data_IF_442339128773
#
_entry.id   IF_442339128773
#
_cell.length_a   1.000
_cell.length_b   1.000
_cell.length_c   1.000
_cell.angle_alpha   90.00
_cell.angle_beta   90.00
_cell.angle_gamma   90.00
#
_symmetry.space_group_name_H-M   'P 1'
#
loop_
_entity.id
_entity.type
_entity.pdbx_description
1 polymer ?
#
# COMPACT_ATOMS: atom_id res chain seq x y z
N UNK A 1 15.68 9.89 44.08
CA UNK A 1 14.43 9.82 43.49
C UNK A 1 13.82 8.39 43.55
N UNK A 2 12.72 8.17 44.21
CA UNK A 2 12.43 6.69 43.57
C UNK A 2 12.15 6.41 42.21
N UNK A 3 13.23 5.48 42.20
CA UNK A 3 12.66 4.86 40.75
C UNK A 3 11.77 4.11 40.31
N UNK A 4 11.21 4.66 39.14
CA UNK A 4 9.62 4.27 39.13
C UNK A 4 10.09 2.86 38.41
N UNK A 5 9.12 1.48 39.58
CA UNK A 5 9.21 0.40 38.50
C UNK A 5 8.52 0.13 37.28
N UNK A 6 8.51 -0.32 36.09
CA UNK A 6 7.46 -0.78 35.51
C UNK A 6 7.02 -1.66 36.08
N UNK A 7 5.66 -2.22 36.39
CA UNK A 7 5.28 -2.31 37.91
C UNK A 7 3.49 -2.73 37.47
N UNK A 8 3.03 -3.93 37.30
CA UNK A 8 1.98 -4.25 36.77
C UNK A 8 0.54 -3.71 37.79
N UNK A 9 0.93 -3.51 38.88
CA UNK A 9 0.46 -3.41 40.33
C UNK A 9 -0.08 -1.69 39.98
N UNK A 10 0.98 -1.14 39.31
CA UNK A 10 1.16 0.72 39.32
C UNK A 10 0.81 1.30 37.72
N UNK A 11 0.39 -0.27 36.70
CA UNK A 11 -0.03 0.36 35.61
C UNK A 11 -1.43 0.76 35.14
N UNK A 12 -1.31 1.74 34.93
CA UNK A 12 -2.50 2.86 34.37
C UNK A 12 -2.44 2.53 32.88
N UNK A 13 -3.48 1.66 32.48
CA UNK A 13 -3.79 1.55 31.48
C UNK A 13 -4.48 3.25 30.08
N UNK A 14 -5.08 3.68 30.82
CA UNK A 14 -5.71 5.20 30.24
C UNK A 14 -4.73 5.70 30.49
N UNK A 15 -3.65 5.87 31.40
CA UNK A 15 -2.54 6.74 31.24
C UNK A 15 -1.54 6.26 30.10
N UNK A 16 -1.49 5.34 29.96
CA UNK A 16 -0.49 4.51 28.82
C UNK A 16 -1.00 4.88 27.28
N UNK A 17 -2.51 4.36 27.03
CA UNK A 17 -2.71 5.01 26.46
C UNK A 17 -2.76 6.34 25.96
N UNK A 18 -3.07 7.16 27.03
CA UNK A 18 -3.28 8.76 26.70
C UNK A 18 -1.84 9.49 26.32
N UNK A 19 -0.15 8.36 26.48
CA UNK A 19 0.75 8.47 26.53
C UNK A 19 1.16 8.27 24.52
N UNK A 20 0.53 7.22 24.47
CA UNK A 20 0.58 6.36 23.17
C UNK A 20 0.24 7.35 22.14
N UNK A 21 -1.37 8.01 22.42
CA UNK A 21 -2.39 9.12 21.36
C UNK A 21 -1.49 10.10 21.31
N UNK A 22 -0.34 10.24 22.25
CA UNK A 22 0.38 11.65 21.89
C UNK A 22 1.54 11.83 21.45
N UNK A 23 2.23 10.33 21.30
CA UNK A 23 3.48 10.70 20.33
C UNK A 23 2.85 10.55 19.00
N UNK A 24 3.54 11.69 18.43
CA UNK A 24 3.98 12.15 16.79
C UNK A 24 3.93 10.29 15.74
N UNK A 25 2.70 10.29 14.55
CA UNK A 25 2.78 8.98 14.04
C UNK A 25 3.28 9.62 12.85
N UNK A 26 4.33 10.40 12.46
CA UNK A 26 4.54 10.69 11.58
C UNK A 26 4.13 10.38 9.96
N UNK A 27 4.76 9.20 9.91
CA UNK A 27 4.07 8.48 8.52
C UNK A 27 2.10 8.30 8.26
N UNK A 28 2.18 7.79 9.50
CA UNK A 28 0.33 8.31 9.40
C UNK A 28 -0.49 9.20 9.44
N UNK A 29 0.64 10.27 9.99
CA UNK A 29 0.26 11.74 9.67
C UNK A 29 -0.13 12.57 8.39
N UNK A 30 1.04 11.75 7.66
CA UNK A 30 1.61 12.53 6.44
C UNK A 30 0.22 11.82 5.42
N UNK A 31 0.19 10.64 5.77
CA UNK A 31 -0.66 9.70 4.68
C UNK A 31 -2.26 10.49 5.36
N UNK A 32 -2.96 10.65 6.46
CA UNK A 32 -3.89 11.74 6.39
C UNK A 32 -3.81 13.04 6.01
N UNK A 33 -3.00 14.19 6.46
CA UNK A 33 -2.70 15.24 5.81
C UNK A 33 -2.68 15.31 4.33
N UNK A 34 -2.34 14.31 3.70
CA UNK A 34 -2.47 14.13 2.17
C UNK A 34 -3.80 14.02 1.58
N UNK A 35 -4.76 13.33 3.36
CA UNK A 35 -6.04 13.12 2.55
C UNK A 35 -6.24 11.60 1.73
N UNK A 36 -5.11 10.83 1.91
CA UNK A 36 -4.90 9.30 1.44
C UNK A 36 -5.65 8.39 1.72
N UNK A 37 -5.33 8.70 3.38
CA UNK A 37 -6.20 7.85 4.45
C UNK A 37 -7.42 8.58 4.83
N UNK A 38 -8.91 8.38 4.70
CA UNK A 38 -10.02 9.19 4.52
C UNK A 38 -11.25 8.18 5.93
N UNK A 39 -11.05 8.90 6.65
CA UNK A 39 -12.31 7.87 8.11
C UNK A 39 -14.04 7.76 7.11
N UNK A 40 -14.70 6.78 7.50
CA UNK A 40 -15.76 6.38 7.07
C UNK A 40 -16.63 6.07 7.96
N UNK A 41 -17.57 6.63 8.42
CA UNK A 41 -18.59 6.61 9.37
C UNK A 41 -19.36 5.63 9.31
N UNK A 42 -19.73 4.94 7.66
CA UNK A 42 -20.28 3.86 7.41
C UNK A 42 -19.72 2.64 8.27
N UNK A 43 -18.35 2.77 7.74
CA UNK A 43 -17.64 1.05 8.33
C UNK A 43 -17.80 1.54 9.95
N UNK A 44 -17.63 2.91 10.06
CA UNK A 44 -17.10 2.65 11.67
C UNK A 44 -18.61 2.55 12.37
N UNK A 45 -19.89 2.79 12.27
CA UNK A 45 -21.38 2.30 12.43
C UNK A 45 -21.30 0.92 12.54
N UNK A 46 -20.94 0.05 11.43
CA UNK A 46 -20.93 -0.92 11.18
C UNK A 46 -20.31 -2.40 11.78
N UNK A 47 -18.94 -1.77 12.50
CA UNK A 47 -17.84 -2.43 12.64
C UNK A 47 -17.38 -1.77 14.08
N UNK A 48 -17.87 -0.92 14.42
CA UNK A 48 -17.39 -0.27 15.54
C UNK A 48 -17.91 -0.55 16.66
N UNK A 49 -19.54 -1.68 16.77
CA UNK A 49 -20.28 -1.79 17.99
C UNK A 49 -19.57 -3.10 18.49
N UNK A 50 -18.77 -3.59 17.91
CA UNK A 50 -18.41 -5.19 18.52
C UNK A 50 -19.09 -6.12 17.98
N UNK A 51 -19.75 -5.91 17.22
CA UNK A 51 -21.32 -6.93 17.14
C UNK A 51 -20.89 -8.50 16.37
N UNK A 52 -19.72 -8.84 16.60
CA UNK A 52 -19.01 -10.50 16.40
C UNK A 52 -19.03 -10.37 15.18
N UNK A 53 -18.40 -9.77 13.90
CA UNK A 53 -18.57 -9.81 12.93
C UNK A 53 -16.80 -9.11 12.64
N UNK A 54 -16.24 -9.75 12.54
CA UNK A 54 -14.76 -9.31 11.55
C UNK A 54 -15.15 -8.78 9.94
N UNK A 55 -16.27 -8.83 9.77
CA UNK A 55 -16.41 -8.69 7.76
C UNK A 55 -17.73 -7.94 7.47
N UNK A 56 -18.05 -6.76 6.92
CA UNK A 56 -19.19 -6.66 6.78
C UNK A 56 -19.33 -6.03 5.08
N UNK A 57 -20.32 -5.64 4.69
CA UNK A 57 -20.49 -5.26 3.37
C UNK A 57 -20.98 -3.71 3.68
N UNK A 58 -20.35 -2.72 3.18
CA UNK A 58 -20.43 -1.42 3.03
C UNK A 58 -21.44 -1.11 1.24
N UNK A 59 -22.64 -0.28 1.94
CA UNK A 59 -23.37 0.30 0.66
C UNK A 59 -22.32 1.37 -0.04
N UNK A 60 -21.95 1.09 -1.49
CA UNK A 60 -21.86 2.06 -2.20
C UNK A 60 -22.45 2.75 -3.38
N UNK A 61 -22.47 3.92 -3.25
CA UNK A 61 -23.28 4.94 -4.72
C UNK A 61 -22.42 5.01 -5.71
N UNK A 62 -22.66 4.38 -6.88
CA UNK A 62 -22.26 4.58 -8.71
C UNK A 62 -22.78 5.68 -8.59
N UNK A 63 -21.72 6.31 -9.40
CA UNK A 63 -22.19 7.51 -10.55
C UNK A 63 -23.48 7.32 -11.53
N UNK A 64 -24.32 8.46 -11.64
CA UNK A 64 -25.33 8.27 -12.71
C UNK A 64 -24.32 8.14 -14.17
N UNK A 65 -24.73 7.38 -14.80
CA UNK A 65 -24.60 6.93 -16.06
C UNK A 65 -25.61 6.94 -16.98
N UNK A 66 -25.26 7.21 -18.40
CA UNK A 66 -26.52 6.83 -19.27
C UNK A 66 -26.22 8.22 -20.43
N UNK A 67 -27.02 8.33 -21.98
CA UNK A 67 -26.60 9.00 -22.91
C UNK A 67 -28.20 10.39 -22.34
N UNK A 68 -28.13 11.58 -22.60
CA UNK A 68 -29.04 12.29 -22.86
C UNK A 68 -29.49 12.31 -23.69
N UNK A 69 -31.22 12.54 -23.36
CA UNK A 69 -32.42 12.18 -24.50
C UNK A 69 -32.33 13.54 -25.18
N UNK A 70 -32.56 14.05 -26.37
CA UNK A 70 -32.84 15.66 -26.83
C UNK A 70 -34.40 16.01 -26.55
N UNK A 71 -34.05 17.00 -25.51
CA UNK A 71 -35.23 17.83 -25.77
C UNK A 71 -35.92 18.37 -26.53
N UNK A 72 -36.80 17.68 -27.33
CA UNK A 72 -37.54 18.25 -28.32
C UNK A 72 -39.11 18.50 -28.16
N UNK A 73 -39.66 17.95 -27.50
CA UNK A 73 -41.08 17.55 -26.89
C UNK A 73 -41.97 16.40 -27.37
N UNK A 74 -41.07 15.32 -28.02
CA UNK A 74 -41.60 14.60 -29.43
C UNK A 74 -40.51 12.84 -28.66
N UNK A 75 -39.40 13.08 -28.10
CA UNK A 75 -38.77 12.18 -27.52
C UNK A 75 -39.27 12.04 -26.16
N UNK A 76 -39.47 10.64 -26.05
CA UNK A 76 -39.84 9.99 -24.52
C UNK A 76 -38.75 9.89 -23.43
N UNK A 77 -38.38 10.81 -22.49
CA UNK A 77 -37.35 10.76 -21.61
C UNK A 77 -37.46 9.51 -20.81
N UNK A 78 -36.29 8.40 -21.11
CA UNK A 78 -36.44 7.24 -20.56
C UNK A 78 -35.45 7.19 -18.47
N UNK A 79 -36.00 6.79 -18.09
CA UNK A 79 -35.84 7.19 -16.57
C UNK A 79 -34.70 5.66 -16.22
N UNK A 80 -33.58 6.16 -16.11
CA UNK A 80 -32.77 5.20 -15.78
C UNK A 80 -32.82 5.16 -14.20
N UNK A 81 -32.18 3.68 -13.54
CA UNK A 81 -31.69 3.75 -11.99
C UNK A 81 -30.89 4.06 -11.55
N UNK A 82 -30.67 4.52 -10.46
CA UNK A 82 -29.26 4.79 -9.58
C UNK A 82 -28.44 3.33 -9.36
N UNK A 83 -27.72 3.05 -9.59
CA UNK A 83 -26.54 1.87 -9.34
C UNK A 83 -26.28 2.40 -8.23
N UNK A 84 -26.36 1.06 -7.22
CA UNK A 84 -25.79 1.08 -5.95
C UNK A 84 -24.67 -0.30 -5.71
N UNK A 85 -23.56 0.02 -5.30
CA UNK A 85 -22.56 -1.34 -5.08
C UNK A 85 -22.78 -1.69 -3.42
N UNK A 86 -21.99 -3.17 -3.73
CA UNK A 86 -21.59 -3.16 -2.21
C UNK A 86 -20.13 -3.58 -2.16
N UNK A 87 -19.61 -3.21 -1.26
CA UNK A 87 -17.73 -3.51 -0.56
C UNK A 87 -17.84 -4.26 0.46
N UNK A 88 -17.18 -5.24 -0.07
CA UNK A 88 -16.49 -5.96 1.12
C UNK A 88 -15.66 -5.22 1.81
N UNK A 89 -15.61 -5.39 3.53
CA UNK A 89 -14.43 -4.61 4.23
C UNK A 89 -14.31 -5.64 5.63
N UNK A 90 -12.84 -5.65 5.83
CA UNK A 90 -12.64 -6.69 6.88
C UNK A 90 -11.54 -5.87 8.27
N UNK A 91 -12.27 -6.17 9.23
CA UNK A 91 -11.10 -5.93 10.51
C UNK A 91 -9.86 -6.60 10.41
N UNK A 92 -8.76 -5.41 10.40
CA UNK A 92 -7.27 -6.46 10.78
C UNK A 92 -7.04 -6.19 12.22
N UNK A 93 -7.35 -7.41 12.93
CA UNK A 93 -6.61 -7.46 14.21
C UNK A 93 -5.47 -7.53 14.10
N UNK A 94 -4.70 -6.96 14.93
CA UNK A 94 -3.11 -7.48 14.99
C UNK A 94 -2.85 -7.35 16.91
N UNK A 95 -2.01 -8.21 17.41
CA UNK A 95 -1.66 -7.78 19.13
C UNK A 95 -0.07 -8.79 18.97
N UNK A 96 0.53 -7.91 20.18
CA UNK A 96 1.88 -8.53 20.78
C UNK A 96 2.19 -8.25 21.82
N UNK A 97 3.27 -8.72 22.26
CA UNK A 97 3.17 -8.88 23.90
C UNK A 97 4.91 -8.36 24.13
N UNK A 98 5.29 -8.02 24.85
CA UNK A 98 6.87 -7.47 24.84
C UNK A 98 6.93 -7.94 27.02
N UNK A 99 7.91 -8.58 27.28
CA UNK A 99 8.50 -9.29 28.60
C UNK A 99 9.62 -8.23 29.46
N UNK A 100 9.68 -7.90 30.20
CA UNK A 100 10.29 -7.15 31.02
C UNK A 100 11.14 -8.32 32.16
N UNK A 101 12.20 -8.38 32.76
CA UNK A 101 12.62 -9.32 33.47
C UNK A 101 12.93 -8.63 34.33
N UNK A 102 12.66 -8.61 35.58
CA UNK A 102 13.21 -7.74 36.79
C UNK A 102 14.56 -7.57 36.72
N UNK A 103 15.57 -9.04 36.40
CA UNK A 103 17.34 -8.75 36.49
C UNK A 103 18.23 -7.50 35.63
N UNK A 104 16.86 -7.54 34.25
CA UNK A 104 17.47 -6.39 33.24
C UNK A 104 17.48 -5.10 34.33
N UNK A 105 16.37 -5.05 35.11
CA UNK A 105 16.20 -3.67 35.60
C UNK A 105 17.63 -3.42 37.02
N UNK A 106 17.89 -4.39 37.18
CA UNK A 106 18.76 -4.10 38.44
C UNK A 106 20.74 -3.86 37.73
N UNK A 107 20.67 -4.54 36.36
CA UNK A 107 21.43 -4.19 35.57
C UNK A 107 21.58 -3.02 35.05
N UNK A 108 20.77 -2.13 34.71
CA UNK A 108 20.84 -1.38 34.02
C UNK A 108 20.54 0.07 34.17
N UNK A 109 20.44 -0.05 35.83
CA UNK A 109 19.92 1.45 36.78
C UNK A 109 19.24 1.95 36.98
N UNK A 110 18.00 1.41 36.67
CA UNK A 110 16.61 2.54 36.78
C UNK A 110 16.48 3.16 35.86
N UNK A 111 16.68 3.35 34.58
CA UNK A 111 16.18 4.30 33.64
C UNK A 111 14.48 4.30 33.05
N UNK A 112 13.55 5.22 32.76
CA UNK A 112 12.46 5.42 33.23
C UNK A 112 12.17 4.56 32.14
N UNK A 113 11.70 3.41 32.53
CA UNK A 113 11.21 2.37 31.15
C UNK A 113 9.91 2.79 30.04
N UNK A 114 9.16 3.37 31.18
CA UNK A 114 7.33 3.38 30.65
C UNK A 114 7.56 4.63 29.75
N UNK A 115 8.27 5.43 30.03
CA UNK A 115 8.46 6.56 28.53
C UNK A 115 8.94 6.10 27.25
N UNK A 116 10.51 4.88 27.35
CA UNK A 116 11.03 4.82 26.65
C UNK A 116 9.94 3.48 25.85
N UNK A 117 9.88 2.64 26.60
CA UNK A 117 8.32 1.56 25.65
C UNK A 117 7.59 2.09 25.64
N UNK A 118 6.52 2.97 25.60
CA UNK A 118 5.71 4.08 25.18
C UNK A 118 6.57 4.31 23.39
N UNK A 119 6.90 4.62 23.17
CA UNK A 119 7.39 5.67 22.07
C UNK A 119 8.02 4.39 21.33
N UNK A 120 8.71 3.17 21.90
CA UNK A 120 9.45 2.14 20.71
C UNK A 120 8.24 1.24 20.40
N UNK A 121 6.90 0.74 21.20
CA UNK A 121 5.61 0.36 21.14
C UNK A 121 4.78 1.13 19.85
N UNK A 122 4.33 2.67 20.11
CA UNK A 122 4.13 3.74 19.09
C UNK A 122 4.93 3.36 17.58
N UNK A 123 6.33 3.28 17.65
CA UNK A 123 6.58 3.53 16.42
C UNK A 123 6.81 1.29 16.04
N UNK A 124 6.71 0.61 16.66
CA UNK A 124 6.25 -0.48 16.07
C UNK A 124 5.12 -0.40 15.53
N UNK A 125 4.01 -0.44 16.10
CA UNK A 125 2.82 -0.13 15.90
C UNK A 125 2.45 0.97 14.28
N UNK A 126 3.19 1.41 14.26
CA UNK A 126 3.32 2.52 12.86
C UNK A 126 3.88 1.55 11.41
N UNK A 127 4.76 0.78 11.48
CA UNK A 127 5.38 0.09 11.03
C UNK A 127 4.83 -0.88 10.49
N UNK A 128 3.79 -1.83 11.81
CA UNK A 128 2.98 -2.95 11.14
C UNK A 128 1.37 -2.52 10.84
N UNK A 129 1.15 -0.56 10.75
CA UNK A 129 -0.20 -0.44 9.90
C UNK A 129 0.68 -0.38 8.66
N UNK A 130 1.97 0.25 8.20
CA UNK A 130 2.34 0.15 7.25
C UNK A 130 2.63 -0.72 6.09
N UNK A 131 3.19 -1.89 6.81
CA UNK A 131 3.18 -3.49 6.06
C UNK A 131 1.46 -3.85 5.82
N UNK A 132 0.72 -3.89 6.98
CA UNK A 132 -0.60 -4.04 6.78
C UNK A 132 -0.81 -2.88 5.19
N UNK A 133 -0.91 -1.85 5.31
CA UNK A 133 -1.38 -1.14 4.33
C UNK A 133 -0.83 -1.62 2.62
N UNK A 134 0.89 -2.13 2.86
CA UNK A 134 1.60 -2.51 1.27
C UNK A 134 1.19 -4.20 1.49
N UNK A 135 0.20 -5.12 2.56
CA UNK A 135 0.24 -6.12 1.89
C UNK A 135 -1.53 -6.10 1.07
N UNK A 136 -2.31 -5.41 1.61
CA UNK A 136 -3.32 -4.78 0.79
C UNK A 136 -3.13 -4.05 -0.34
N UNK A 137 -2.37 -3.32 -0.44
CA UNK A 137 -1.67 -2.88 -2.10
C UNK A 137 -1.46 -3.91 -2.87
N UNK A 138 -0.81 -4.80 -2.12
CA UNK A 138 0.10 -5.66 -3.19
C UNK A 138 -1.17 -6.94 -3.46
N UNK A 139 -2.42 -7.13 -2.67
CA UNK A 139 -3.10 -8.08 -2.62
C UNK A 139 -4.12 -7.03 -3.79
N UNK A 140 -4.26 -5.90 -3.93
CA UNK A 140 -5.04 -5.50 -4.74
C UNK A 140 -4.76 -5.59 -6.24
N UNK A 141 -3.28 -5.38 -5.97
CA UNK A 141 -2.36 -5.42 -7.39
C UNK A 141 -2.19 -7.07 -8.19
N UNK A 142 -2.58 -8.01 -7.19
CA UNK A 142 -2.39 -9.98 -7.14
C UNK A 142 -3.91 -9.73 -8.01
N UNK A 143 -4.89 -9.21 -7.83
CA UNK A 143 -6.22 -9.56 -8.41
C UNK A 143 -6.01 -10.30 -9.56
N UNK A 144 -6.92 -11.51 -9.98
CA UNK A 144 -7.11 -11.93 -11.46
C UNK A 144 -8.18 -12.46 -11.70
N UNK A 145 -8.62 -12.71 -13.18
CA UNK A 145 -9.84 -12.59 -13.63
C UNK A 145 -10.97 -11.62 -14.04
N UNK A 146 -11.23 -11.29 -15.15
CA UNK A 146 -12.07 -10.62 -15.64
C UNK A 146 -11.75 -9.15 -15.26
N UNK A 147 -12.94 -8.24 -15.50
CA UNK A 147 -12.79 -7.40 -15.11
C UNK A 147 -11.54 -6.65 -14.19
N UNK A 148 -11.49 -7.02 -12.92
CA UNK A 148 -10.23 -7.01 -11.93
C UNK A 148 -9.19 -7.04 -12.35
N UNK A 149 -8.79 -7.98 -13.06
CA UNK A 149 -7.78 -8.29 -14.15
C UNK A 149 -7.40 -6.58 -14.73
N UNK A 150 -8.19 -6.91 -15.28
CA UNK A 150 -8.52 -5.70 -16.58
C UNK A 150 -8.17 -4.00 -15.35
N UNK A 151 -8.70 -4.06 -14.51
CA UNK A 151 -8.33 -2.88 -13.60
C UNK A 151 -6.96 -2.96 -13.38
N UNK A 152 -6.21 -3.93 -12.94
CA UNK A 152 -4.74 -4.33 -12.69
C UNK A 152 -4.10 -3.58 -13.55
N UNK A 153 -4.13 -4.31 -14.90
CA UNK A 153 -3.51 -3.48 -16.46
C UNK A 153 -3.89 -2.12 -16.74
N UNK A 154 -4.00 -1.54 -16.57
CA UNK A 154 -4.83 -0.41 -17.16
C UNK A 154 -4.42 0.75 -15.78
N UNK A 155 -4.02 0.17 -13.93
CA UNK A 155 -3.62 0.55 -13.42
C UNK A 155 -2.06 0.17 -12.99
N UNK A 156 -1.32 -0.86 -13.58
CA UNK A 156 -0.02 -0.80 -13.58
C UNK A 156 0.67 0.25 -15.04
N UNK A 157 1.53 0.79 -14.27
CA UNK A 157 3.04 1.59 -15.16
C UNK A 157 4.09 0.78 -15.39
N UNK A 158 4.76 0.20 -16.52
CA UNK A 158 5.57 -0.20 -16.33
C UNK A 158 6.47 0.51 -17.43
N UNK A 159 8.15 0.71 -16.47
CA UNK A 159 9.16 1.33 -17.52
C UNK A 159 10.46 0.11 -17.32
N UNK A 160 10.98 -0.13 -18.50
CA UNK A 160 12.12 -0.96 -18.55
C UNK A 160 13.11 -0.41 -18.35
N UNK A 161 12.93 0.29 -17.70
CA UNK A 161 14.25 1.13 -17.13
C UNK A 161 14.49 2.38 -16.13
N UNK A 162 15.23 3.38 -15.84
CA UNK A 162 15.04 3.88 -13.91
C UNK A 162 13.95 5.13 -14.68
N UNK A 163 12.86 5.37 -13.36
CA UNK A 163 11.86 6.53 -14.00
C UNK A 163 12.87 7.81 -14.32
N UNK A 164 11.54 8.15 -15.16
CA UNK A 164 12.05 9.63 -15.87
C UNK A 164 11.25 10.50 -15.41
N UNK A 165 11.30 11.95 -15.55
CA UNK A 165 10.23 13.38 -15.89
C UNK A 165 9.14 13.00 -15.98
N UNK A 166 8.44 12.02 -17.14
CA UNK A 166 7.24 11.74 -18.00
C UNK A 166 6.35 11.08 -16.74
N UNK A 167 7.37 9.87 -16.47
CA UNK A 167 6.81 8.36 -15.50
C UNK A 167 5.42 8.43 -14.93
N UNK A 168 5.67 9.37 -14.21
CA UNK A 168 4.33 9.32 -12.97
C UNK A 168 3.49 10.07 -13.83
N UNK A 169 3.15 11.36 -14.98
CA UNK A 169 2.32 11.71 -15.17
C UNK A 169 1.87 10.87 -16.31
N UNK A 170 2.47 10.05 -16.92
CA UNK A 170 2.09 8.92 -17.70
C UNK A 170 0.92 7.86 -17.44
N UNK A 171 1.83 7.43 -16.03
CA UNK A 171 1.28 5.93 -15.24
C UNK A 171 -0.08 6.67 -14.72
N UNK A 172 -0.06 8.46 -13.83
CA UNK A 172 -1.52 8.66 -13.53
C UNK A 172 -2.12 9.01 -14.60
N UNK A 173 -2.24 8.99 -15.81
CA UNK A 173 -3.12 9.52 -16.94
C UNK A 173 -3.32 8.18 -17.64
N UNK A 174 -2.61 7.20 -17.53
CA UNK A 174 -3.30 5.76 -18.05
C UNK A 174 -4.14 5.45 -16.69
N UNK A 175 -3.86 5.33 -15.61
CA UNK A 175 -4.62 4.75 -14.19
C UNK A 175 -6.35 5.72 -14.77
N UNK A 176 -6.27 6.97 -14.67
CA UNK A 176 -7.62 7.93 -14.21
C UNK A 176 -7.75 8.91 -15.56
N UNK A 177 -7.20 9.47 -16.44
CA UNK A 177 -7.23 10.02 -17.16
C UNK A 177 -7.21 11.46 -16.91
N UNK A 178 -8.63 11.99 -17.08
CA UNK A 178 -9.06 13.27 -16.83
C UNK A 178 -8.56 13.71 -14.90
N UNK A 179 -9.12 12.65 -14.13
CA UNK A 179 -9.05 12.69 -12.50
C UNK A 179 -7.87 12.61 -12.21
N UNK A 180 -6.42 12.65 -12.72
CA UNK A 180 -4.80 12.19 -12.59
C UNK A 180 -4.60 13.54 -11.75
N UNK A 181 -5.52 14.94 -11.43
CA UNK A 181 -5.06 15.58 -10.32
C UNK A 181 -5.47 15.03 -8.42
N UNK A 182 -6.29 13.90 -8.94
CA UNK A 182 -6.51 13.12 -7.00
C UNK A 182 -5.28 12.83 -7.07
N UNK A 183 -4.42 12.33 -7.70
CA UNK A 183 -3.35 11.61 -6.68
C UNK A 183 -2.33 12.58 -5.79
N UNK A 184 -1.81 12.15 -5.43
CA UNK A 184 -1.82 12.93 -3.72
C UNK A 184 -0.34 12.77 -3.41
N UNK A 185 -0.12 11.26 -3.10
CA UNK A 185 1.13 10.53 -2.58
C UNK A 185 1.91 9.70 -3.44
N UNK A 186 3.02 9.26 -3.09
CA UNK A 186 3.72 8.50 -3.85
C UNK A 186 4.71 7.44 -2.75
N UNK A 187 4.69 6.29 -2.84
CA UNK A 187 5.66 5.25 -1.76
C UNK A 187 6.07 4.82 -2.74
N UNK A 188 7.47 4.51 -2.36
CA UNK A 188 9.21 4.23 -3.38
C UNK A 188 10.15 3.65 -2.93
N UNK A 189 10.31 2.83 -2.77
CA UNK A 189 11.81 2.59 -2.42
C UNK A 189 13.04 3.04 -2.56
N UNK A 190 13.90 3.65 -1.75
CA UNK A 190 15.21 4.24 -2.09
C UNK A 190 16.14 4.35 -3.30
N UNK A 191 15.99 2.96 -3.57
CA UNK A 191 16.85 3.08 -5.30
C UNK A 191 16.00 4.38 -6.54
N UNK A 192 14.63 4.25 -6.16
CA UNK A 192 14.11 4.64 -7.26
C UNK A 192 14.51 6.10 -6.83
N UNK A 193 14.22 6.64 -5.46
CA UNK A 193 13.92 7.76 -5.06
C UNK A 193 15.33 8.78 -5.58
N UNK A 194 16.20 8.13 -4.65
CA UNK A 194 18.07 8.42 -5.25
C UNK A 194 18.22 8.47 -6.36
N UNK A 195 17.81 7.69 -7.50
CA UNK A 195 17.73 7.68 -8.80
C UNK A 195 17.02 9.09 -9.24
N UNK A 196 15.69 9.63 -8.94
CA UNK A 196 14.80 10.72 -8.72
C UNK A 196 15.78 12.30 -8.53
N UNK A 197 16.58 11.86 -6.97
CA UNK A 197 17.38 12.93 -6.50
C UNK A 197 18.08 13.46 -7.24
N UNK A 198 19.19 12.14 -8.37
CA UNK A 198 20.43 12.67 -8.67
C UNK A 198 20.01 13.21 -10.35
N UNK A 199 18.57 13.02 -10.37
CA UNK A 199 18.19 13.65 -11.81
C UNK A 199 17.60 15.60 -11.75
N UNK A 200 17.82 15.61 -10.22
CA UNK A 200 17.29 16.96 -9.71
C UNK A 200 15.50 16.63 -10.07
N UNK A 201 14.95 15.58 -9.79
CA UNK A 201 13.38 15.46 -10.29
C UNK A 201 12.22 15.77 -8.75
N UNK A 202 13.19 15.47 -7.87
CA UNK A 202 12.93 15.16 -5.80
C UNK A 202 12.90 17.23 -5.44
N UNK A 203 12.00 17.65 -5.18
CA UNK A 203 11.76 18.99 -4.90
C UNK A 203 11.58 18.95 -3.23
N UNK A 204 12.75 19.07 -2.36
CA UNK A 204 12.60 19.28 -1.13
C UNK A 204 11.19 20.32 -0.59
N UNK A 205 10.57 20.08 0.33
CA UNK A 205 9.33 20.82 0.88
C UNK A 205 9.88 21.88 1.87
N UNK A 206 9.58 23.37 1.38
CA UNK A 206 10.54 24.38 2.03
C UNK A 206 9.73 24.50 3.71
N UNK A 207 10.28 24.95 4.41
CA UNK A 207 9.39 25.80 5.75
C UNK A 207 9.79 26.65 5.83
N UNK A 208 9.28 28.02 5.71
CA UNK A 208 9.63 29.24 6.58
C UNK A 208 9.21 29.44 8.04
N UNK A 209 10.13 29.54 8.88
CA UNK A 209 10.09 29.57 10.18
C UNK A 209 9.16 31.35 10.42
N UNK A 210 8.87 31.60 11.72
CA UNK A 210 7.88 32.76 11.85
C UNK A 210 9.38 33.81 11.79
N UNK A 211 10.59 33.72 12.01
CA UNK A 211 11.69 34.68 11.76
C UNK A 211 11.90 34.78 10.09
N UNK A 212 11.34 34.00 9.15
CA UNK A 212 11.88 34.31 8.01
C UNK A 212 12.77 33.36 7.24
N UNK A 213 13.33 32.28 8.10
CA UNK A 213 14.46 31.36 7.73
C UNK A 213 13.81 30.01 7.32
N UNK A 214 14.09 30.02 6.13
CA UNK A 214 13.58 28.86 5.36
C UNK A 214 14.46 27.76 5.21
N UNK A 215 13.82 26.64 6.09
CA UNK A 215 14.80 24.99 6.23
C UNK A 215 13.91 24.01 5.20
N UNK A 216 14.64 23.07 4.79
CA UNK A 216 14.21 22.22 4.09
C UNK A 216 13.85 21.12 4.65
N UNK A 217 13.25 20.70 4.63
CA UNK A 217 12.07 19.50 5.10
C UNK A 217 12.81 18.13 4.57
N UNK A 218 12.64 17.42 5.37
CA UNK A 218 13.34 16.25 5.00
C UNK A 218 11.91 15.18 3.97
N UNK A 219 10.98 15.97 3.71
CA UNK A 219 9.62 15.60 2.85
C UNK A 219 10.25 16.05 1.20
N UNK A 220 10.07 15.46 0.65
CA UNK A 220 10.13 15.57 -1.06
C UNK A 220 8.54 15.27 -1.78
N UNK A 221 8.89 16.17 -2.56
CA UNK A 221 7.60 16.10 -4.02
C UNK A 221 8.39 16.14 -5.30
N UNK A 222 7.73 15.21 -5.82
CA UNK A 222 8.33 14.57 -7.54
C UNK A 222 6.34 14.78 -8.15
N UNK A 223 6.57 16.27 -9.11
CA UNK A 223 5.70 16.92 -10.01
C UNK A 223 4.61 17.35 -9.17
N UNK A 224 4.45 17.79 -7.94
CA UNK A 224 3.70 18.25 -6.75
C UNK A 224 3.29 17.38 -5.62
N UNK A 225 3.67 15.69 -5.91
CA UNK A 225 2.88 14.62 -5.01
C UNK A 225 3.96 14.30 -4.13
N UNK A 226 3.33 14.30 -2.90
CA UNK A 226 4.60 13.78 -1.96
C UNK A 226 5.13 12.77 -2.05
N UNK A 227 6.33 12.45 -1.73
CA UNK A 227 7.15 11.05 -1.47
C UNK A 227 6.90 11.01 -0.47
N UNK A 228 7.27 9.55 0.16
CA UNK A 228 7.24 8.69 0.91
C UNK A 228 8.11 7.16 0.55
N UNK A 229 9.54 7.73 1.22
CA UNK A 229 10.49 6.22 1.20
C UNK A 229 10.49 5.49 2.16
N UNK A 230 10.29 4.11 1.27
CA UNK A 230 9.92 3.26 2.29
C UNK A 230 10.71 1.89 1.67
N UNK A 231 12.21 1.04 2.00
CA UNK A 231 12.69 -0.24 2.05
C UNK A 231 11.60 -1.62 2.30
N UNK A 232 10.71 -0.99 2.51
CA UNK A 232 9.55 -2.26 2.35
C UNK A 232 8.73 -2.48 1.72
N UNK A 233 8.95 -1.47 1.00
CA UNK A 233 8.19 -1.79 -0.83
C UNK A 233 8.67 -2.80 -1.33
N UNK A 234 7.72 -3.45 -2.63
CA UNK A 234 7.99 -5.07 -3.28
C UNK A 234 9.30 -5.04 -3.63
N UNK A 235 10.17 -5.50 -3.83
CA UNK A 235 11.33 -5.54 -5.20
C UNK A 235 11.12 -7.17 -5.27
N UNK A 236 11.23 -7.09 -7.19
CA UNK A 236 10.75 -8.30 -7.87
C UNK A 236 11.99 -8.58 -8.55
N UNK A 237 13.45 -10.06 -8.43
CA UNK A 237 13.79 -10.22 -9.46
C UNK A 237 13.26 -10.50 -10.54
N UNK A 238 13.71 -9.74 -11.80
CA UNK A 238 13.51 -9.79 -13.06
C UNK A 238 14.16 -10.32 -14.02
N UNK A 239 13.99 -11.60 -14.70
CA UNK A 239 15.10 -12.25 -15.88
C UNK A 239 14.97 -11.61 -17.13
N UNK A 240 16.33 -11.40 -17.52
CA UNK A 240 16.37 -10.51 -18.81
C UNK A 240 15.08 -10.92 -20.11
N UNK A 241 14.89 -10.02 -20.92
CA UNK A 241 13.91 -10.38 -21.68
C UNK A 241 15.00 -10.05 -23.26
N UNK A 242 14.47 -10.59 -24.19
CA UNK A 242 15.40 -10.71 -25.17
C UNK A 242 14.55 -9.99 -26.93
N UNK A 243 15.04 -9.89 -27.41
CA UNK A 243 14.10 -9.58 -28.80
C UNK A 243 15.08 -10.39 -30.04
N UNK A 244 14.69 -10.41 -31.04
CA UNK A 244 15.08 -10.77 -32.07
C UNK A 244 16.01 -9.77 -32.41
N UNK A 245 16.76 -9.96 -32.74
CA UNK A 245 18.06 -8.32 -33.54
C UNK A 245 17.45 -8.03 -35.10
N UNK A 246 17.81 -6.90 -34.95
CA UNK A 246 17.42 -6.10 -36.39
C UNK A 246 18.63 -5.94 -37.30
N UNK A 247 19.64 -6.29 -36.51
CA UNK A 247 21.14 -6.46 -37.36
C UNK A 247 21.28 -6.98 -38.60
N UNK A 248 22.12 -6.10 -39.54
CA UNK A 248 21.73 -6.58 -40.90
C UNK A 248 23.59 -7.26 -40.67
N UNK A 249 24.47 -6.84 -40.14
CA UNK A 249 25.78 -7.33 -39.73
C UNK A 249 26.32 -7.53 -38.18
N UNK A 250 27.38 -8.13 -37.92
CA UNK A 250 27.64 -8.31 -36.83
C UNK A 250 28.02 -7.48 -36.30
N UNK A 251 27.69 -6.40 -34.88
CA UNK A 251 28.28 -5.85 -34.37
C UNK A 251 29.49 -6.11 -33.30
N UNK A 252 30.27 -5.00 -33.11
CA UNK A 252 31.38 -5.71 -32.34
C UNK A 252 31.28 -5.20 -30.80
N UNK A 253 31.54 -6.32 -30.04
CA UNK A 253 31.19 -5.95 -28.26
C UNK A 253 29.78 -6.23 -27.92
N UNK A 254 28.74 -6.78 -28.94
CA UNK A 254 27.31 -7.32 -28.55
C UNK A 254 27.14 -8.78 -28.52
N UNK A 255 26.57 -9.38 -27.73
CA UNK A 255 26.47 -10.62 -27.47
C UNK A 255 25.28 -11.02 -28.11
N UNK A 256 24.99 -12.33 -28.95
CA UNK A 256 23.73 -12.66 -29.94
C UNK A 256 23.41 -13.95 -28.77
N UNK A 257 22.17 -14.42 -28.88
CA UNK A 257 22.02 -15.63 -28.14
C UNK A 257 20.11 -16.48 -29.16
N UNK A 258 20.68 -17.34 -29.23
CA UNK A 258 19.65 -18.27 -30.04
C UNK A 258 18.65 -18.58 -29.03
N UNK A 259 17.35 -18.90 -29.00
CA UNK A 259 16.47 -19.38 -28.81
C UNK A 259 15.97 -21.14 -29.20
N UNK A 260 16.16 -21.64 -27.83
CA UNK A 260 15.34 -23.04 -27.54
C UNK A 260 14.33 -23.43 -26.41
N UNK A 261 13.15 -23.62 -27.46
CA UNK A 261 11.80 -23.46 -26.32
C UNK A 261 12.06 -21.84 -25.74
N UNK A 262 11.70 -21.97 -24.16
CA UNK A 262 11.39 -20.60 -23.35
C UNK A 262 13.49 -20.42 -23.22
N UNK A 263 14.47 -21.35 -23.31
CA UNK A 263 15.54 -21.06 -23.00
C UNK A 263 16.38 -20.03 -24.11
N UNK A 264 16.99 -18.81 -23.78
CA UNK A 264 18.16 -17.92 -24.71
C UNK A 264 19.31 -18.22 -24.20
N UNK A 265 20.33 -18.72 -25.24
CA UNK A 265 21.84 -19.30 -25.08
C UNK A 265 23.01 -18.38 -25.65
N UNK A 266 23.98 -17.63 -24.74
CA UNK A 266 24.55 -16.92 -25.78
C UNK A 266 25.58 -17.71 -26.71
N UNK A 267 25.74 -17.03 -27.71
CA UNK A 267 26.30 -17.76 -28.69
C UNK A 267 28.19 -17.41 -28.74
N UNK A 268 28.68 -18.54 -28.57
CA UNK A 268 29.81 -18.30 -28.50
C UNK A 268 30.78 -17.51 -29.73
N UNK A 269 30.22 -18.11 -31.02
CA UNK A 269 30.92 -17.45 -32.13
C UNK A 269 29.70 -17.02 -33.25
N UNK A 270 29.64 -16.08 -33.36
CA UNK A 270 28.09 -15.71 -34.05
C UNK A 270 28.06 -15.63 -35.47
N UNK A 271 27.74 -15.90 -36.59
CA UNK A 271 27.86 -15.61 -38.05
C UNK A 271 26.97 -14.47 -38.52
N UNK A 272 27.71 -14.03 -39.61
CA UNK A 272 26.41 -13.03 -40.23
C UNK A 272 25.29 -13.63 -41.05
N UNK A 273 25.59 -14.92 -41.62
CA UNK A 273 24.81 -15.77 -42.29
C UNK A 273 23.47 -16.30 -41.61
N UNK A 274 23.77 -16.49 -40.32
CA UNK A 274 22.27 -16.39 -38.88
C UNK A 274 22.09 -15.81 -38.35
N UNK A 275 22.59 -14.41 -38.44
CA UNK A 275 22.12 -13.39 -37.82
C UNK A 275 20.37 -12.91 -37.46
N UNK A 276 19.59 -13.04 -38.49
CA UNK A 276 18.53 -12.69 -38.77
C UNK A 276 17.75 -13.79 -37.71
N UNK A 277 18.21 -14.96 -37.17
CA UNK A 277 17.74 -15.86 -36.39
C UNK A 277 18.08 -15.75 -34.52
N UNK A 278 19.64 -15.04 -34.70
CA UNK A 278 19.91 -14.59 -33.22
C UNK A 278 18.67 -13.24 -32.80
N UNK A 279 18.74 -13.68 -31.18
CA UNK A 279 17.99 -12.75 -30.05
C UNK A 279 19.26 -11.81 -29.64
N UNK A 280 19.28 -11.12 -28.86
CA UNK A 280 19.61 -9.99 -28.42
C UNK A 280 18.81 -9.65 -26.86
N UNK A 281 19.70 -8.93 -26.06
CA UNK A 281 19.21 -8.40 -24.46
C UNK A 281 18.25 -7.71 -24.87
N UNK A 282 16.76 -7.48 -24.49
CA UNK A 282 15.89 -6.01 -24.64
C UNK A 282 15.88 -5.08 -23.98
N UNK A 283 15.64 -6.16 -21.97
CA UNK A 283 16.01 -5.84 -20.86
C UNK A 283 16.64 -6.06 -20.24
N UNK A 284 18.08 -5.85 -19.63
CA UNK A 284 18.90 -6.69 -19.00
C UNK A 284 18.14 -7.51 -17.50
N UNK A 285 18.52 -8.48 -17.03
CA UNK A 285 18.34 -8.93 -15.91
C UNK A 285 18.53 -7.77 -14.84
N UNK A 286 17.83 -7.97 -14.22
CA UNK A 286 17.36 -7.05 -12.30
C UNK A 286 16.70 -6.61 -11.98
N UNK A 287 16.63 -6.17 -10.79
CA UNK A 287 15.37 -5.74 -9.77
C UNK A 287 14.63 -4.84 -10.41
N UNK A 288 13.29 -5.09 -10.06
CA UNK A 288 12.02 -4.45 -10.59
C UNK A 288 11.58 -4.26 -9.10
N UNK A 289 11.49 -2.51 -9.10
CA UNK A 289 11.04 -1.69 -8.02
C UNK A 289 9.52 -1.47 -8.18
N UNK A 290 9.07 -1.68 -6.68
CA UNK A 290 7.11 -1.39 -7.16
C UNK A 290 7.14 0.16 -6.74
N UNK A 291 6.46 1.25 -7.22
CA UNK A 291 5.94 2.26 -6.46
C UNK A 291 4.79 2.29 -6.57
N UNK A 292 3.95 2.72 -5.35
CA UNK A 292 2.49 3.05 -5.29
C UNK A 292 2.16 4.50 -5.61
N UNK A 293 1.33 5.10 -5.95
CA UNK A 293 0.79 6.15 -6.33
C UNK A 293 -0.69 6.21 -5.52
N UNK A 294 -1.12 7.10 -5.00
CA UNK A 294 -2.20 6.90 -3.89
C UNK A 294 -2.71 8.52 -4.05
N UNK A 295 -4.19 8.31 -4.44
CA UNK A 295 -4.82 9.57 -4.85
C UNK A 295 -5.69 9.87 -3.28
N UNK A 296 -6.34 11.27 -3.25
CA UNK A 296 -7.21 11.63 -1.97
C UNK A 296 -8.33 10.74 -1.76
N UNK A 297 -8.57 10.08 -0.84
CA UNK A 297 -10.18 9.44 -0.87
C UNK A 297 -9.46 8.10 -0.97
N UNK A 298 -8.11 7.44 -1.40
CA UNK A 298 -8.12 6.08 -2.02
C UNK A 298 -8.48 5.03 -1.14
N UNK A 299 -8.00 5.37 0.26
CA UNK A 299 -8.37 4.34 1.09
C UNK A 299 -8.96 4.50 2.78
N UNK A 300 -10.22 3.78 2.69
CA UNK A 300 -11.22 4.37 3.78
C UNK A 300 -10.39 3.34 5.02
N UNK A 301 -9.43 4.65 6.17
CA UNK A 301 -9.26 4.09 7.26
C UNK A 301 -10.13 4.23 8.54
N UNK A 302 -10.50 3.25 9.62
CA UNK A 302 -10.91 3.35 10.30
C UNK A 302 -9.92 2.45 11.63
N UNK A 303 -9.81 2.91 12.73
CA UNK A 303 -9.27 2.53 13.97
C UNK A 303 -10.54 2.11 14.71
N UNK A 304 -10.74 0.88 14.82
CA UNK A 304 -12.37 0.57 15.28
C UNK A 304 -11.77 0.38 17.64
N UNK A 305 -10.37 0.44 17.38
CA UNK A 305 -9.97 -0.24 18.80
C UNK A 305 -10.59 -1.56 19.48
N UNK A 306 -9.58 -1.64 20.57
CA UNK A 306 -10.05 -2.88 21.28
C UNK A 306 -10.66 -3.07 22.74
N UNK A 307 -11.40 -3.90 23.30
CA UNK A 307 -11.71 -3.98 24.43
C UNK A 307 -10.87 -3.66 25.42
N UNK A 308 -9.89 -4.33 25.55
CA UNK A 308 -8.75 -3.95 26.03
C UNK A 308 -7.47 -3.49 25.40
N UNK A 309 -7.40 -2.54 25.10
CA UNK A 309 -5.87 -1.96 24.19
C UNK A 309 -4.62 -2.55 24.69
N UNK A 310 -3.94 -1.99 26.18
CA UNK A 310 -2.80 -2.32 26.55
C UNK A 310 -3.37 -2.92 28.24
N UNK A 311 -2.77 -3.69 28.39
CA UNK A 311 -2.72 -4.85 29.37
C UNK A 311 -1.15 -5.48 30.17
N UNK A 312 -1.00 -5.25 31.38
CA UNK A 312 0.00 -5.76 31.90
C UNK A 312 -0.19 -6.75 33.09
N UNK A 313 0.37 -7.82 32.80
CA UNK A 313 0.83 -9.06 33.99
C UNK A 313 2.15 -9.63 34.28
N UNK A 314 2.09 -10.18 35.83
CA UNK A 314 3.25 -9.95 36.55
C UNK A 314 2.97 -11.42 36.57
N UNK A 315 4.19 -11.93 36.16
CA UNK A 315 4.49 -13.69 36.62
C UNK A 315 5.85 -13.31 37.57
N UNK A 316 5.67 -13.88 39.07
CA UNK A 316 6.57 -13.40 39.83
C UNK A 316 7.71 -14.49 39.57
N UNK A 317 7.20 -15.86 39.14
CA UNK A 317 7.48 -17.55 38.81
C UNK A 317 8.73 -17.27 38.11
N UNK A 318 8.46 -17.17 37.01
CA UNK A 318 9.21 -16.86 35.40
C UNK A 318 10.33 -15.75 35.73
N UNK A 319 11.39 -16.31 35.00
CA UNK A 319 12.84 -15.49 35.53
C UNK A 319 13.57 -14.70 36.60
N UNK A 320 13.07 -15.20 37.63
CA UNK A 320 13.22 -14.18 38.42
C UNK A 320 12.40 -13.23 39.25
N UNK A 321 11.05 -13.33 38.02
CA UNK A 321 10.14 -12.01 38.16
C UNK A 321 10.33 -11.32 37.37
N UNK A 322 8.86 -11.49 36.04
CA UNK A 322 9.10 -10.50 34.80
C UNK A 322 7.43 -9.88 34.75
N UNK A 323 7.04 -8.94 33.97
CA UNK A 323 6.61 -8.20 33.39
C UNK A 323 5.85 -8.38 31.90
N UNK A 324 5.01 -8.13 31.75
CA UNK A 324 4.71 -8.62 30.57
C UNK A 324 3.63 -7.79 29.93
N UNK A 325 3.60 -6.87 28.65
CA UNK A 325 3.30 -5.63 28.09
C UNK A 325 2.44 -6.46 26.97
N UNK A 326 0.80 -6.46 27.17
CA UNK A 326 0.13 -7.04 25.96
C UNK A 326 -0.61 -6.01 25.07
N UNK A 327 -0.55 -5.68 24.29
CA UNK A 327 -0.89 -4.84 23.38
C UNK A 327 -2.22 -5.50 22.03
N UNK A 328 -3.10 -4.54 21.62
CA UNK A 328 -3.67 -5.42 20.78
C UNK A 328 -4.55 -3.90 19.86
N UNK A 329 -5.10 -4.13 18.59
CA UNK A 329 -5.39 -3.66 18.05
C UNK A 329 -6.27 -4.15 16.91
N UNK A 330 -7.27 -3.03 16.01
CA UNK A 330 -8.30 -3.70 15.57
C UNK A 330 -8.76 -2.22 14.47
N UNK A 331 -7.93 -2.72 12.82
CA UNK A 331 -8.27 -1.10 12.12
C UNK A 331 -8.71 -1.75 10.95
N UNK A 332 -9.19 -1.32 10.27
CA UNK A 332 -9.60 -1.17 8.64
C UNK A 332 -9.05 -0.44 7.60
N UNK A 333 -8.74 -1.00 6.81
CA UNK A 333 -8.05 -0.64 5.55
C UNK A 333 -8.55 -0.79 3.89
N UNK A 334 -9.50 -0.51 3.63
CA UNK A 334 -10.76 -0.47 2.37
C UNK A 334 -10.22 0.25 1.07
N UNK A 335 -9.81 0.02 -0.07
CA UNK A 335 -9.05 0.72 -0.84
C UNK A 335 -10.15 0.42 -1.74
N UNK A 336 -10.92 2.04 -1.84
CA UNK A 336 -11.99 2.12 -3.06
C UNK A 336 -12.26 1.55 -4.06
N UNK A 337 -13.47 1.36 -4.00
CA UNK A 337 -14.18 0.65 -5.30
C UNK A 337 -13.64 -0.85 -5.45
N UNK A 338 -12.70 -1.33 -4.24
CA UNK A 338 -12.36 -2.60 -4.20
C UNK A 338 -12.55 -3.49 -3.38
N UNK A 339 -13.34 -4.70 -3.16
CA UNK A 339 -14.10 -5.32 -2.37
C UNK A 339 -12.92 -6.50 -1.87
N UNK A 340 -13.08 -6.71 -0.27
CA UNK A 340 -12.15 -7.94 -0.03
C UNK A 340 -13.16 -8.75 0.15
N UNK A 341 -13.48 -10.23 -0.53
CA UNK A 341 -14.45 -11.16 -1.19
C UNK A 341 -13.89 -12.32 -0.16
N UNK A 342 -13.27 -12.37 0.96
CA UNK A 342 -12.62 -13.76 1.61
C UNK A 342 -12.53 -15.18 1.02
N UNK A 343 -12.47 -15.15 -0.23
CA UNK A 343 -12.38 -16.61 -0.96
C UNK A 343 -11.58 -17.32 -0.67
N UNK A 344 -9.96 -16.64 0.13
CA UNK A 344 -9.43 -18.13 0.29
C UNK A 344 -8.43 -17.20 1.55
N UNK A 345 -9.78 -16.77 2.42
CA UNK A 345 -9.05 -16.23 4.30
C UNK A 345 -9.56 -17.51 4.51
N UNK A 346 -8.47 -18.35 5.76
CA UNK A 346 -9.00 -19.08 6.51
C UNK A 346 -8.81 -18.91 8.28
N UNK A 347 -8.25 -17.52 7.98
CA UNK A 347 -7.80 -16.96 9.91
C UNK A 347 -9.36 -15.92 9.99
N UNK A 348 -9.71 -15.78 11.32
CA UNK A 348 -10.73 -14.89 11.77
C UNK A 348 -10.47 -14.07 11.72
N UNK A 349 -8.78 -13.45 11.62
CA UNK A 349 -8.44 -12.14 11.37
C UNK A 349 -7.53 -12.38 9.99
N UNK A 350 -7.46 -11.71 9.08
CA UNK A 350 -6.66 -11.83 8.07
C UNK A 350 -5.17 -11.54 8.44
N UNK A 351 -4.68 -12.86 8.05
CA UNK A 351 -2.99 -12.40 7.66
C UNK A 351 -2.44 -11.18 6.48
N UNK A 352 -1.07 -10.92 6.82
CA UNK A 352 -0.58 -10.25 5.88
C UNK A 352 -0.79 -11.06 4.69
N UNK A 353 -0.11 -12.83 4.53
CA UNK A 353 -0.10 -13.66 3.16
C UNK A 353 -1.77 -13.05 2.78
N UNK A 354 -2.84 -13.38 3.46
CA UNK A 354 -4.32 -13.54 3.33
C UNK A 354 -4.79 -12.35 2.48
N UNK A 355 -4.02 -11.05 2.87
CA UNK A 355 -4.16 -9.61 2.44
C UNK A 355 -3.60 -9.53 1.26
N UNK A 356 -1.94 -9.81 1.13
CA UNK A 356 -1.28 -10.17 0.14
C UNK A 356 -2.26 -10.95 -1.06
N UNK A 357 -3.08 -11.98 -1.17
CA UNK A 357 -3.75 -12.56 -1.94
C UNK A 357 -4.71 -12.49 -2.79
N UNK A 358 -4.67 -11.84 -4.16
CA UNK A 358 -5.67 -11.21 -4.85
C UNK A 358 -6.45 -12.02 -5.67
N UNK A 359 -6.86 -13.10 -4.83
CA UNK A 359 -7.99 -14.22 -4.49
C UNK A 359 -8.75 -13.33 -3.78
N UNK A 360 -8.79 -12.84 -2.87
CA UNK A 360 -9.57 -12.50 -2.06
C UNK A 360 -10.03 -11.02 -2.06
N UNK A 361 -9.46 -10.46 -3.52
CA UNK A 361 -10.24 -8.97 -3.70
C UNK A 361 -10.51 -9.16 -5.13
N UNK A 362 -11.41 -8.29 -5.32
CA UNK A 362 -11.97 -8.13 -6.47
C UNK A 362 -12.69 -6.73 -7.12
N UNK A 363 -12.74 -6.28 -7.84
CA UNK A 363 -13.44 -5.11 -8.46
C UNK A 363 -14.90 -4.55 -8.09
N UNK A 364 -15.19 -3.77 -7.27
CA UNK A 364 -16.77 -3.39 -6.84
C UNK A 364 -17.53 -3.88 -8.22
N UNK A 365 -18.70 -4.66 -7.76
CA UNK A 365 -19.75 -4.76 -8.99
C UNK A 365 -20.95 -4.91 -8.42
N UNK A 366 -22.11 -4.85 -9.08
CA UNK A 366 -23.57 -5.05 -8.69
C UNK A 366 -24.32 -6.16 -8.16
N UNK A 367 -23.20 -7.20 -7.66
CA UNK A 367 -23.50 -8.42 -7.26
C UNK A 367 -24.60 -9.31 -8.00
N UNK A 368 -24.17 -9.14 -8.98
CA UNK A 368 -24.94 -10.47 -9.69
C UNK A 368 -24.18 -11.84 -10.26
N UNK A 369 -24.63 -13.15 -10.37
CA UNK A 369 -23.99 -14.47 -10.09
C UNK A 369 -23.23 -14.57 -11.16
N UNK A 370 -23.68 -14.05 -12.12
CA UNK A 370 -22.92 -14.62 -13.66
C UNK A 370 -21.94 -12.57 -14.05
N UNK A 371 -20.33 -12.93 -14.36
CA UNK A 371 -20.04 -12.14 -14.94
C UNK A 371 -20.03 -11.00 -16.00
N UNK A 372 -20.64 -11.90 -16.88
CA UNK A 372 -21.54 -10.80 -18.14
C UNK A 372 -22.62 -10.26 -17.40
N UNK A 373 -23.22 -10.37 -16.25
CA UNK A 373 -24.17 -9.85 -15.85
C UNK A 373 -23.68 -8.38 -14.96
N UNK A 374 -22.75 -9.08 -14.71
CA UNK A 374 -21.95 -7.34 -13.74
C UNK A 374 -21.96 -6.69 -14.02
N UNK A 375 -22.43 -5.27 -13.73
CA UNK A 375 -21.81 -3.68 -13.56
C UNK A 375 -20.75 -3.75 -12.60
N UNK A 376 -19.93 -3.20 -13.22
CA UNK A 376 -18.55 -2.61 -12.35
C UNK A 376 -18.61 -1.03 -12.57
N UNK A 377 -17.64 -0.84 -10.86
CA UNK A 377 -17.71 0.14 -10.58
C UNK A 377 -16.65 1.17 -11.78
N UNK A 378 -16.42 1.93 -12.34
CA UNK A 378 -15.61 2.72 -13.34
C UNK A 378 -14.51 2.80 -12.54
N UNK A 379 -13.21 1.87 -13.63
CA UNK A 379 -12.06 2.10 -12.94
C UNK A 379 -11.57 3.39 -12.27
N UNK A 380 -11.63 4.55 -13.62
CA UNK A 380 -11.10 5.55 -13.16
C UNK A 380 -11.28 6.46 -12.43
N UNK A 381 -12.12 6.20 -11.17
CA UNK A 381 -12.72 6.94 -9.86
C UNK A 381 -11.79 6.45 -8.73
N UNK A 382 -10.78 5.33 -9.03
CA UNK A 382 -10.09 5.11 -8.12
C UNK A 382 -8.80 5.47 -8.19
N UNK A 383 -8.48 6.01 -7.38
CA UNK A 383 -7.03 6.81 -7.64
C UNK A 383 -5.75 6.02 -7.20
N UNK A 384 -6.01 4.80 -7.32
CA UNK A 384 -4.60 3.55 -6.85
C UNK A 384 -3.80 3.88 -8.07
N UNK A 385 -2.98 3.68 -8.00
CA UNK A 385 -1.77 3.23 -9.47
C UNK A 385 -0.73 2.31 -9.09
N UNK A 386 0.15 1.88 -9.95
CA UNK A 386 1.40 1.24 -9.61
C UNK A 386 2.47 1.27 -10.62
N UNK A 387 3.49 1.98 -10.18
CA UNK A 387 4.76 1.72 -11.75
C UNK A 387 5.86 0.91 -11.17
N UNK A 388 6.18 -0.14 -11.83
CA UNK A 388 7.33 -0.91 -11.87
C UNK A 388 8.60 -0.09 -12.75
N UNK A 389 9.37 -0.28 -11.98
CA UNK A 389 10.64 0.40 -12.43
C UNK A 389 11.98 -0.30 -11.95
N UNK A 390 13.19 -0.14 -13.33
CA UNK A 390 14.38 -0.82 -12.55
C UNK A 390 15.10 0.10 -11.58
N UNK A 391 14.83 1.39 -10.92
CA UNK A 391 15.49 2.17 -9.90
C UNK A 391 14.76 2.95 -10.71
#
# INVERSE_FOLDING_TARGET
>A
MPNAKFDAKSFNAEAFKYVMDRIPRARLNELRKSKVLVGNPDIRAVLGTQNGTGYARVAMRGLLDGEAVNYDGQTDITATSTKTFEQGVVVVGRAKAWVEKDFSFDITGGVDFMNNVAQQVADYWQDIDQDTLLAVLKGVFAMTGGKSAEFVTKHTYTVNGNLEASTLNSATAQACGDHKKKFAMIFMHSVPATNLENLNLLTALKYTDKDGITRDLTLYTWNGKLVLVDDGMPVEAVDATYKQTSDTALVTGKTYYTKSGTKYTAVASPSVDNIATYYEVDVPAGEEYTSYVLGEGSINFEDLGAKVPYEMSRDPAKNGGQDTLYTRQRKVFAPKGISYEKANQTSLSPTDAELSNGANWALVHSGEATESQRSYINHKVIPIARIKSRG
#
